data_IF_357583877763
#
_entry.id   IF_357583877763
#
_cell.length_a   1.000
_cell.length_b   1.000
_cell.length_c   1.000
_cell.angle_alpha   90.00
_cell.angle_beta   90.00
_cell.angle_gamma   90.00
#
_symmetry.space_group_name_H-M   'P 1'
#
loop_
_entity.id
_entity.type
_entity.pdbx_description
1 polymer ?
#
# COMPACT_ATOMS: atom_id res chain seq x y z
N UNK A 1 9.99 4.90 -3.78
CA UNK A 1 8.89 4.90 -4.87
C UNK A 1 8.70 6.53 -5.35
N UNK A 2 9.34 7.16 -4.57
CA UNK A 2 9.23 8.56 -4.51
C UNK A 2 7.90 8.93 -4.65
N UNK A 3 7.97 10.41 -5.41
CA UNK A 3 6.61 11.68 -5.61
C UNK A 3 5.35 10.57 -6.16
N UNK A 4 5.34 9.29 -6.99
CA UNK A 4 4.36 8.70 -7.70
C UNK A 4 3.87 7.87 -6.20
N UNK A 5 4.46 6.72 -6.09
CA UNK A 5 4.26 6.19 -4.88
C UNK A 5 3.59 6.95 -3.63
N UNK A 6 3.80 8.71 -3.55
CA UNK A 6 3.42 8.89 -1.97
C UNK A 6 2.04 9.49 -3.10
N UNK A 7 1.49 9.92 -3.81
CA UNK A 7 0.14 10.54 -4.62
C UNK A 7 -0.49 9.12 -4.99
N UNK A 8 0.07 8.02 -5.19
CA UNK A 8 -0.51 6.27 -4.91
C UNK A 8 -1.23 5.89 -3.78
N UNK A 9 -0.76 6.34 -2.71
CA UNK A 9 -0.89 5.62 -1.26
C UNK A 9 -1.92 6.97 -1.20
N UNK A 10 -1.85 8.07 -1.19
CA UNK A 10 -2.69 9.30 -0.57
C UNK A 10 -4.01 9.27 -0.92
N UNK A 11 -4.37 9.08 -2.40
CA UNK A 11 -5.45 8.82 -3.47
C UNK A 11 -5.92 7.46 -2.50
N UNK A 12 -5.34 6.44 -1.70
CA UNK A 12 -6.02 5.06 -0.69
C UNK A 12 -6.12 5.73 0.47
N UNK A 13 -6.38 6.59 0.42
CA UNK A 13 -6.90 7.45 1.96
C UNK A 13 -5.47 7.26 3.37
N UNK A 14 -4.13 6.65 2.92
CA UNK A 14 -3.25 6.85 3.50
C UNK A 14 -3.05 8.13 4.35
N UNK A 15 -2.32 8.25 5.67
CA UNK A 15 -2.31 9.56 5.93
C UNK A 15 -1.04 10.40 5.28
N UNK A 16 -0.62 11.36 5.64
CA UNK A 16 0.20 12.37 5.05
C UNK A 16 1.53 11.85 5.34
N UNK A 17 1.56 11.65 6.48
CA UNK A 17 2.67 11.25 7.67
C UNK A 17 3.34 9.89 6.96
N UNK A 18 1.86 8.87 6.95
CA UNK A 18 2.22 7.61 7.05
C UNK A 18 2.98 7.25 5.18
N UNK A 19 2.68 7.95 4.40
CA UNK A 19 2.57 7.66 3.05
C UNK A 19 3.80 8.64 2.58
N UNK A 20 4.40 9.76 3.53
CA UNK A 20 5.65 10.61 3.37
C UNK A 20 6.81 9.24 4.09
N UNK A 21 6.18 8.86 4.57
CA UNK A 21 7.37 7.96 5.35
C UNK A 21 7.89 6.78 4.54
N UNK A 22 6.52 6.27 3.84
CA UNK A 22 6.59 4.80 2.93
C UNK A 22 7.54 5.34 1.51
N UNK A 23 7.09 6.15 1.32
CA UNK A 23 7.45 7.08 -0.10
C UNK A 23 9.09 7.09 -0.16
N UNK A 24 9.56 7.68 0.94
CA UNK A 24 10.93 7.85 0.67
C UNK A 24 11.95 6.86 2.08
N UNK A 25 11.10 5.49 2.39
CA UNK A 25 11.69 4.85 2.65
C UNK A 25 13.12 4.53 1.77
N UNK A 26 14.28 3.98 2.36
CA UNK A 26 15.66 3.20 1.64
C UNK A 26 15.37 1.59 1.51
N UNK A 27 13.90 1.09 2.18
CA UNK A 27 13.77 -0.32 2.45
C UNK A 27 13.78 -0.86 1.26
N UNK A 28 14.28 -2.10 1.14
CA UNK A 28 14.27 -2.91 -0.94
C UNK A 28 12.42 -2.82 -0.88
N UNK A 29 11.96 -3.46 -1.74
CA UNK A 29 10.44 -3.79 -2.48
C UNK A 29 9.84 -4.60 -1.42
N UNK A 30 10.53 -5.75 -0.98
CA UNK A 30 10.31 -6.85 -0.26
C UNK A 30 9.78 -6.24 1.32
N UNK A 31 10.79 -5.71 1.71
CA UNK A 31 10.71 -4.82 3.43
C UNK A 31 9.39 -4.21 2.94
N UNK A 32 9.03 -3.60 1.85
CA UNK A 32 7.92 -2.21 1.32
C UNK A 32 6.72 -3.07 1.41
N UNK A 33 6.52 -4.39 0.73
CA UNK A 33 5.00 -4.63 1.13
C UNK A 33 4.71 -5.02 2.37
N UNK A 34 5.21 -5.33 3.40
CA UNK A 34 4.86 -5.62 4.40
C UNK A 34 4.47 -4.17 5.28
N UNK A 35 5.20 -3.21 4.93
CA UNK A 35 4.71 -1.36 5.23
C UNK A 35 3.23 -0.98 5.64
N UNK A 36 3.17 -0.76 6.79
CA UNK A 36 1.49 -0.57 7.39
C UNK A 36 1.02 0.68 6.21
N UNK A 37 1.36 1.27 5.75
CA UNK A 37 1.14 2.50 4.45
C UNK A 37 0.59 1.33 3.39
N UNK A 38 1.42 0.48 2.97
CA UNK A 38 0.81 -0.54 2.06
C UNK A 38 -0.42 -1.56 2.52
N UNK A 39 -0.30 -1.45 3.31
CA UNK A 39 -1.05 -3.20 4.15
C UNK A 39 -2.17 -2.23 4.25
N UNK A 40 -2.63 -0.97 4.64
CA UNK A 40 -3.51 0.15 4.52
C UNK A 40 -4.40 0.07 2.78
N UNK A 41 -3.02 0.98 2.11
CA UNK A 41 -3.64 0.74 0.90
C UNK A 41 -4.30 -0.35 -0.18
N UNK A 42 -3.46 -1.62 -0.02
CA UNK A 42 -3.59 -2.78 -0.70
C UNK A 42 -4.40 -3.44 0.23
N UNK A 43 -5.93 -3.27 0.78
CA UNK A 43 -6.27 -4.17 1.18
C UNK A 43 -7.23 -4.95 0.23
N UNK A 44 -7.55 -6.44 1.20
CA UNK A 44 -8.31 -7.59 0.06
C UNK A 44 -9.54 -6.89 -0.47
N UNK A 45 -9.73 -6.09 -0.23
CA UNK A 45 -11.43 -5.31 -0.78
C UNK A 45 -10.62 -4.82 -2.30
N UNK A 46 -9.55 -4.09 -2.40
CA UNK A 46 -9.00 -3.57 -3.35
C UNK A 46 -8.58 -4.61 -4.00
N UNK A 47 -7.81 -5.69 -3.40
CA UNK A 47 -7.86 -7.29 -4.84
C UNK A 47 -9.18 -7.48 -5.26
N UNK A 48 -10.28 -7.79 -4.72
CA UNK A 48 -11.40 -8.46 -4.95
C UNK A 48 -11.84 -7.50 -6.65
N UNK A 49 -12.08 -6.00 -5.99
CA UNK A 49 -12.06 -4.94 -7.23
C UNK A 49 -11.43 -5.52 -8.65
N UNK A 50 -9.95 -5.65 -8.59
CA UNK A 50 -9.50 -6.27 -10.03
C UNK A 50 -10.11 -7.72 -10.02
N UNK A 51 -10.85 -8.37 -9.15
CA UNK A 51 -10.84 -9.64 -9.79
C UNK A 51 -10.30 -10.88 -9.05
N UNK A 52 -9.38 -10.64 -8.45
CA UNK A 52 -8.66 -11.70 -7.79
C UNK A 52 -9.44 -12.32 -6.64
N UNK A 53 -9.55 -13.59 -6.96
CA UNK A 53 -10.37 -14.70 -6.41
C UNK A 53 -9.38 -14.70 -4.46
N UNK A 54 -10.53 -15.22 -3.82
CA UNK A 54 -10.29 -15.31 -2.47
C UNK A 54 -10.04 -16.73 -1.96
N UNK A 55 -8.41 -16.87 -1.59
CA UNK A 55 -8.26 -18.38 -1.43
C UNK A 55 -8.32 -19.30 -0.15
N UNK A 56 -9.15 -18.19 0.57
CA UNK A 56 -9.88 -18.33 2.42
C UNK A 56 -10.35 -17.24 2.57
N UNK A 57 -11.70 -17.71 3.02
CA UNK A 57 -12.41 -17.18 3.66
C UNK A 57 -11.94 -16.62 5.13
N UNK A 58 -12.53 -15.12 5.48
CA UNK A 58 -11.62 -15.35 6.68
C UNK A 58 -12.83 -14.66 7.57
#
# INVERSE_FOLDING_TARGET
WGRRGYRELRKRGVSVKLAWNTAKSAHGPWRLSHSPALRQALSARLFRSYGLPELAVR
#
